data_IF_775784034364
#
_entry.id   IF_775784034364
#
_cell.length_a   1.000
_cell.length_b   1.000
_cell.length_c   1.000
_cell.angle_alpha   90.00
_cell.angle_beta   90.00
_cell.angle_gamma   90.00
#
_symmetry.space_group_name_H-M   'P 1'
#
loop_
_entity.id
_entity.type
_entity.pdbx_description
1 polymer ?
#
# COMPACT_ATOMS: atom_id res chain seq x y z
N UNK A 1 -31.93 -53.79 -23.43
CA UNK A 1 -31.16 -54.20 -22.65
C UNK A 1 -31.26 -53.38 -21.59
N UNK A 2 -31.56 -54.20 -20.14
CA UNK A 2 -31.55 -53.60 -19.23
C UNK A 2 -29.75 -53.13 -18.63
N UNK A 3 -29.78 -51.82 -18.49
CA UNK A 3 -28.31 -51.13 -17.97
C UNK A 3 -28.59 -51.82 -16.55
N UNK A 4 -27.95 -53.02 -16.17
CA UNK A 4 -27.47 -53.45 -14.96
C UNK A 4 -26.54 -51.84 -14.44
N UNK A 5 -27.11 -51.79 -13.18
CA UNK A 5 -26.65 -51.14 -12.49
C UNK A 5 -25.09 -50.91 -12.13
N UNK A 6 -23.48 -50.41 -12.65
CA UNK A 6 -23.25 -50.63 -12.53
C UNK A 6 -22.12 -50.41 -11.02
N UNK A 7 -23.26 -49.74 -10.21
CA UNK A 7 -22.96 -49.52 -8.93
C UNK A 7 -23.87 -50.33 -7.50
N UNK A 8 -24.59 -51.23 -8.08
CA UNK A 8 -25.96 -51.44 -7.49
C UNK A 8 -25.50 -52.49 -5.99
N UNK A 9 -23.51 -53.02 -5.91
CA UNK A 9 -23.43 -53.27 -4.74
C UNK A 9 -22.45 -52.70 -4.13
N UNK A 10 -22.09 -51.73 -4.57
CA UNK A 10 -21.28 -50.23 -3.49
C UNK A 10 -21.70 -49.39 -2.59
N UNK A 11 -21.20 -49.12 -1.57
CA UNK A 11 -21.67 -48.71 -0.59
C UNK A 11 -21.39 -47.18 -0.34
N UNK A 12 -22.53 -46.45 0.19
CA UNK A 12 -21.99 -44.73 0.24
C UNK A 12 -20.89 -44.85 0.88
N UNK A 13 -19.99 -44.08 0.41
CA UNK A 13 -18.38 -43.41 0.69
C UNK A 13 -18.94 -42.61 2.54
N UNK A 14 -18.30 -43.26 3.48
CA UNK A 14 -18.12 -42.22 4.32
C UNK A 14 -18.00 -40.93 4.19
N UNK A 15 -18.37 -40.35 5.66
CA UNK A 15 -18.51 -38.40 5.64
C UNK A 15 -16.96 -38.12 5.36
N UNK A 16 -16.20 -38.84 6.21
CA UNK A 16 -14.33 -38.39 6.09
C UNK A 16 -13.70 -38.56 4.82
N UNK A 17 -14.37 -39.54 3.73
CA UNK A 17 -13.80 -39.53 2.60
C UNK A 17 -14.32 -38.82 1.53
N UNK A 18 -15.75 -38.02 1.86
CA UNK A 18 -16.14 -37.49 0.84
C UNK A 18 -15.88 -35.86 1.53
N UNK A 19 -15.37 -35.40 2.11
CA UNK A 19 -14.93 -34.51 3.31
C UNK A 19 -13.65 -34.36 2.36
N UNK A 20 -12.68 -35.24 2.66
CA UNK A 20 -11.43 -34.87 1.94
C UNK A 20 -11.41 -34.94 0.49
N UNK A 21 -12.29 -35.85 -0.06
CA UNK A 21 -12.50 -35.05 -1.91
C UNK A 21 -12.39 -34.07 -2.22
N UNK A 22 -13.66 -33.64 -1.50
CA UNK A 22 -14.02 -32.42 -1.40
C UNK A 22 -12.81 -30.92 -1.32
N UNK A 23 -11.94 -31.18 -0.18
CA UNK A 23 -10.82 -30.45 0.27
C UNK A 23 -9.77 -30.79 -0.74
N UNK A 24 -9.61 -31.77 -1.19
CA UNK A 24 -8.68 -32.14 -2.69
C UNK A 24 -9.06 -31.31 -3.74
N UNK A 25 -10.06 -31.41 -3.83
CA UNK A 25 -10.78 -30.92 -5.39
C UNK A 25 -10.76 -29.17 -5.16
N UNK A 26 -10.75 -28.42 -3.80
CA UNK A 26 -11.07 -27.00 -3.69
C UNK A 26 -9.05 -26.77 -3.74
N UNK A 27 -8.04 -27.73 -2.94
CA UNK A 27 -7.23 -27.42 -3.28
C UNK A 27 -6.57 -27.35 -4.44
N UNK A 28 -7.12 -28.67 -5.70
CA UNK A 28 -6.71 -28.62 -7.02
C UNK A 28 -6.94 -27.17 -7.66
N UNK A 29 -8.20 -26.80 -7.54
CA UNK A 29 -8.58 -25.73 -8.22
C UNK A 29 -7.91 -24.84 -7.50
N UNK A 30 -7.75 -24.43 -6.55
CA UNK A 30 -6.38 -22.87 -6.43
C UNK A 30 -5.18 -22.96 -6.71
N UNK A 31 -4.47 -24.71 -6.36
CA UNK A 31 -2.90 -24.46 -7.11
C UNK A 31 -3.05 -24.44 -8.53
N UNK A 32 -4.18 -25.04 -9.25
CA UNK A 32 -4.42 -25.44 -11.03
C UNK A 32 -4.62 -23.62 -11.53
N UNK A 33 -5.04 -22.53 -10.30
CA UNK A 33 -5.78 -21.51 -10.65
C UNK A 33 -4.54 -20.71 -10.57
N UNK A 34 -3.56 -20.27 -9.57
CA UNK A 34 -2.30 -20.25 -9.24
C UNK A 34 -0.99 -20.52 -10.52
N UNK A 35 -1.22 -21.91 -10.96
CA UNK A 35 -0.40 -21.73 -12.11
C UNK A 35 -0.55 -20.91 -13.44
N UNK A 36 -1.72 -21.25 -13.83
CA UNK A 36 -2.61 -20.52 -14.78
C UNK A 36 -2.24 -18.90 -14.89
N UNK A 37 -2.52 -18.53 -13.45
CA UNK A 37 -2.64 -17.24 -13.12
C UNK A 37 -0.58 -16.37 -13.54
N UNK A 38 -0.18 -17.39 -13.08
CA UNK A 38 1.05 -17.26 -13.39
C UNK A 38 1.33 -17.29 -15.02
N UNK A 39 1.27 -17.62 -15.25
CA UNK A 39 1.23 -17.72 -17.23
C UNK A 39 0.14 -16.46 -17.67
N UNK A 40 -1.07 -16.02 -17.44
CA UNK A 40 -1.80 -15.42 -17.38
C UNK A 40 -1.26 -13.70 -16.98
N UNK A 41 -0.24 -13.91 -16.43
CA UNK A 41 0.43 -12.39 -16.38
C UNK A 41 1.42 -12.03 -17.01
N UNK A 42 1.89 -13.14 -17.21
CA UNK A 42 3.00 -13.01 -18.67
C UNK A 42 2.09 -12.08 -19.40
N UNK A 43 1.13 -12.77 -19.81
CA UNK A 43 0.35 -12.45 -21.04
C UNK A 43 -0.44 -11.11 -20.86
N UNK A 44 -0.67 -10.82 -19.58
CA UNK A 44 -1.15 -9.38 -19.18
C UNK A 44 -0.25 -8.47 -19.07
N UNK A 45 0.89 -8.82 -18.76
CA UNK A 45 2.46 -7.63 -19.01
C UNK A 45 2.71 -7.34 -19.94
N UNK A 46 2.22 -7.78 -21.34
CA UNK A 46 2.28 -7.42 -22.51
C UNK A 46 1.09 -6.85 -23.12
N UNK A 47 -0.06 -6.58 -22.25
CA UNK A 47 -1.47 -6.19 -23.12
C UNK A 47 -1.00 -4.74 -23.12
N UNK A 48 -1.16 -3.61 -24.07
CA UNK A 48 -1.29 -1.99 -24.33
C UNK A 48 -1.87 -1.40 -23.13
N UNK A 49 -2.95 -1.88 -22.71
CA UNK A 49 -3.51 -1.25 -21.27
C UNK A 49 -2.95 -1.24 -20.28
N UNK A 50 -2.03 -2.35 -19.76
CA UNK A 50 -1.04 -2.35 -18.76
C UNK A 50 0.17 -1.68 -18.79
N UNK A 51 0.83 -1.96 -19.88
CA UNK A 51 2.07 -1.00 -20.50
C UNK A 51 1.36 0.12 -19.74
N UNK A 52 0.55 0.71 -20.62
CA UNK A 52 0.55 2.10 -20.74
C UNK A 52 -0.20 2.12 -19.30
N UNK A 53 -0.84 1.85 -18.67
CA UNK A 53 -0.80 1.86 -16.94
C UNK A 53 0.11 2.31 -15.76
N UNK A 54 1.19 1.53 -16.26
CA UNK A 54 2.58 1.45 -15.83
C UNK A 54 3.41 2.69 -16.14
N UNK A 55 3.05 2.78 -17.42
CA UNK A 55 3.90 4.00 -17.80
C UNK A 55 3.48 5.21 -17.12
N UNK A 56 1.95 5.22 -17.17
CA UNK A 56 1.66 6.54 -17.04
C UNK A 56 1.58 6.87 -15.15
N UNK A 57 1.67 5.36 -14.41
CA UNK A 57 2.03 5.37 -12.70
C UNK A 57 3.62 5.90 -13.05
N UNK A 58 4.67 5.68 -13.23
CA UNK A 58 6.15 5.97 -13.70
C UNK A 58 6.11 7.46 -13.86
N UNK A 59 5.67 8.13 -14.90
CA UNK A 59 5.92 9.10 -15.42
C UNK A 59 4.92 10.42 -14.16
N UNK A 60 3.78 9.97 -14.02
CA UNK A 60 3.41 11.00 -12.93
C UNK A 60 4.24 10.64 -11.58
N UNK A 61 4.36 9.66 -10.68
CA UNK A 61 5.33 9.64 -9.93
C UNK A 61 6.49 10.06 -9.88
N UNK A 62 7.25 9.95 -11.30
CA UNK A 62 8.63 11.20 -11.34
C UNK A 62 7.75 12.90 -11.18
N UNK A 63 6.85 12.75 -12.26
CA UNK A 63 6.28 14.42 -11.64
C UNK A 63 6.34 14.97 -10.59
N UNK A 64 5.30 13.94 -9.77
CA UNK A 64 5.01 14.42 -8.35
C UNK A 64 6.23 15.10 -7.79
N UNK A 65 7.63 13.88 -7.69
CA UNK A 65 8.68 13.50 -7.26
C UNK A 65 9.40 15.54 -7.41
N UNK A 66 9.26 15.75 -8.63
CA UNK A 66 9.95 16.72 -9.23
C UNK A 66 9.08 18.09 -8.48
N UNK A 67 7.48 17.79 -8.57
CA UNK A 67 7.08 19.31 -7.96
C UNK A 67 7.75 19.72 -6.65
N UNK A 68 7.57 18.47 -5.70
CA UNK A 68 7.96 18.26 -4.02
C UNK A 68 9.45 18.62 -3.91
N UNK A 69 10.07 18.40 -4.78
CA UNK A 69 11.23 18.85 -5.10
C UNK A 69 11.74 20.51 -5.95
N UNK A 70 10.86 20.93 -6.21
CA UNK A 70 10.82 22.49 -6.26
C UNK A 70 10.76 23.46 -5.20
N UNK A 71 9.72 22.57 -4.01
CA UNK A 71 9.15 23.52 -3.07
C UNK A 71 10.82 23.34 -1.76
N UNK A 72 11.84 22.29 -1.96
CA UNK A 72 12.80 21.91 -1.14
C UNK A 72 12.62 21.80 -0.25
N UNK A 73 11.19 21.29 0.11
CA UNK A 73 11.07 20.53 1.72
C UNK A 73 11.32 19.02 1.40
N UNK A 74 11.49 18.41 0.34
CA UNK A 74 12.03 17.30 0.09
C UNK A 74 13.04 16.74 -0.82
N UNK A 75 13.99 16.31 -0.84
CA UNK A 75 15.23 16.01 -1.84
C UNK A 75 14.67 14.53 -2.24
N UNK A 76 14.61 14.06 -3.52
CA UNK A 76 14.43 12.68 -4.02
C UNK A 76 15.77 12.60 -4.90
N UNK A 77 16.21 11.16 -4.42
CA UNK A 77 17.32 10.70 -5.16
C UNK A 77 17.18 9.08 -5.67
N UNK A 78 17.90 8.64 -6.63
CA UNK A 78 17.14 7.21 -7.32
C UNK A 78 16.91 6.01 -6.12
N UNK A 79 17.59 6.65 -4.35
CA UNK A 79 17.25 5.58 -3.88
C UNK A 79 16.26 6.10 -2.87
N UNK A 80 15.39 7.07 -3.44
CA UNK A 80 14.56 7.14 -2.39
C UNK A 80 13.80 8.64 -1.87
N UNK A 81 13.31 8.70 -0.99
CA UNK A 81 13.13 10.47 -0.50
C UNK A 81 14.08 10.40 0.20
N UNK A 82 14.62 11.69 0.13
CA UNK A 82 15.77 11.84 1.44
C UNK A 82 14.50 13.60 1.50
N UNK A 83 14.34 13.23 3.32
CA UNK A 83 13.77 14.58 3.82
C UNK A 83 14.80 15.43 4.21
N UNK A 84 14.67 17.12 4.55
CA UNK A 84 15.79 17.50 5.59
C UNK A 84 16.08 16.44 6.64
N UNK A 85 17.54 16.88 6.59
CA UNK A 85 17.96 15.65 8.00
C UNK A 85 18.95 16.65 9.48
N UNK A 86 18.91 15.76 10.09
CA UNK A 86 19.50 16.90 11.32
C UNK A 86 21.07 17.33 10.82
N UNK A 87 21.47 17.57 9.70
CA UNK A 87 22.46 18.11 9.46
C UNK A 87 21.86 19.47 8.54
N UNK A 88 20.93 19.23 7.80
CA UNK A 88 20.46 20.73 7.58
C UNK A 88 19.81 21.41 8.69
N UNK A 89 19.16 20.80 9.56
CA UNK A 89 18.94 22.31 10.74
C UNK A 89 20.09 22.21 11.61
N UNK A 90 20.84 21.81 11.65
CA UNK A 90 22.58 22.55 12.36
C UNK A 90 22.98 23.54 11.35
N UNK A 91 23.16 22.88 10.15
CA UNK A 91 23.51 24.28 9.26
C UNK A 91 22.37 25.27 9.55
N UNK A 92 21.15 25.35 9.12
CA UNK A 92 20.31 26.47 9.29
C UNK A 92 20.46 27.37 10.79
N UNK A 93 20.37 26.53 12.33
CA UNK A 93 20.93 26.85 13.23
C UNK A 93 22.51 27.63 13.17
N UNK A 94 23.36 27.33 13.03
CA UNK A 94 24.68 27.74 11.98
C UNK A 94 24.67 29.27 11.46
N UNK A 95 23.76 29.08 10.52
CA UNK A 95 23.23 30.21 9.91
C UNK A 95 22.48 31.21 10.73
N UNK A 96 21.87 31.13 11.17
CA UNK A 96 21.31 31.91 12.23
C UNK A 96 21.98 32.54 13.69
N UNK A 97 22.84 31.61 14.39
CA UNK A 97 24.26 32.47 14.92
C UNK A 97 25.09 33.43 14.53
N UNK A 98 25.70 32.76 12.96
CA UNK A 98 26.22 33.87 12.01
C UNK A 98 25.70 34.87 11.79
N UNK A 99 24.04 34.81 11.19
CA UNK A 99 23.70 36.12 10.88
C UNK A 99 23.60 36.90 12.27
N UNK A 100 23.52 36.64 13.69
CA UNK A 100 23.40 37.16 14.93
C UNK A 100 24.53 38.01 15.26
N UNK A 101 25.57 36.79 14.65
CA UNK A 101 26.73 37.74 15.68
C UNK A 101 26.99 38.85 14.43
N UNK A 102 27.25 38.73 13.09
CA UNK A 102 27.46 39.44 11.84
C UNK A 102 26.79 41.16 12.49
N UNK A 103 25.39 41.16 13.16
CA UNK A 103 24.51 42.07 13.11
C UNK A 103 25.12 42.51 14.73
N UNK A 104 25.53 42.07 15.07
CA UNK A 104 26.23 41.88 16.67
C UNK A 104 27.45 42.77 16.98
N UNK A 105 28.22 42.67 15.23
CA UNK A 105 29.59 42.96 15.43
C UNK A 105 30.84 42.06 16.86
N UNK A 106 29.61 40.66 16.75
CA UNK A 106 30.24 39.64 17.29
C UNK A 106 31.68 38.60 16.36
N UNK A 107 32.81 38.51 16.96
CA UNK A 107 33.77 37.93 16.31
C UNK A 107 33.08 36.35 16.22
N UNK A 108 33.30 35.24 15.61
CA UNK A 108 33.05 34.23 15.23
C UNK A 108 34.25 33.16 14.97
N UNK A 109 34.31 32.00 15.67
CA UNK A 109 35.31 30.79 15.68
C UNK A 109 35.01 30.57 14.00
N UNK A 110 36.00 30.37 13.35
CA UNK A 110 36.20 29.34 11.92
C UNK A 110 37.62 28.15 12.15
N UNK A 111 36.91 27.36 12.47
CA UNK A 111 37.80 26.32 12.38
C UNK A 111 39.03 25.88 11.28
N UNK A 112 40.04 25.86 11.50
CA UNK A 112 41.24 25.90 10.51
C UNK A 112 41.58 24.52 10.14
N UNK A 113 42.40 24.00 9.18
CA UNK A 113 43.00 22.65 8.65
C UNK A 113 43.40 22.05 9.68
N UNK A 114 44.07 22.32 10.76
CA UNK A 114 44.95 21.90 11.58
C UNK A 114 44.24 21.72 12.71
N UNK A 115 43.12 21.86 13.06
CA UNK A 115 41.74 22.00 13.61
C UNK A 115 41.98 22.44 15.12
N UNK A 116 42.84 23.99 14.72
CA UNK A 116 42.59 24.96 15.57
C UNK A 116 41.67 26.06 15.79
N UNK A 117 40.80 26.86 16.31
CA UNK A 117 40.04 27.93 15.93
C UNK A 117 40.61 28.93 15.93
N UNK A 118 39.97 29.84 14.67
CA UNK A 118 40.62 32.02 14.54
C UNK A 118 39.12 32.02 14.89
N UNK A 119 39.52 33.13 15.77
CA UNK A 119 37.87 34.20 15.26
C UNK A 119 38.41 35.11 14.43
N UNK A 120 37.46 35.60 14.21
CA UNK A 120 37.22 36.42 13.02
C UNK A 120 35.74 37.01 12.87
N UNK A 121 35.73 38.51 12.33
CA UNK A 121 34.58 38.60 11.96
C UNK A 121 33.43 38.13 11.22
N UNK A 122 32.53 37.92 10.83
CA UNK A 122 31.60 37.40 9.94
C UNK A 122 31.32 37.78 8.84
N UNK A 123 31.24 37.10 7.89
CA UNK A 123 31.06 38.02 6.63
C UNK A 123 29.62 37.68 6.22
N UNK A 124 29.32 38.66 5.60
CA UNK A 124 27.74 38.75 4.48
C UNK A 124 27.60 37.31 4.46
N UNK A 125 28.53 37.15 3.82
CA UNK A 125 28.36 35.69 2.49
C UNK A 125 27.87 34.19 3.56
N UNK A 126 28.11 34.49 4.82
CA UNK A 126 27.83 33.56 5.39
C UNK A 126 26.98 33.72 6.79
N UNK A 127 25.96 34.52 6.35
CA UNK A 127 24.88 34.65 6.72
C UNK A 127 23.84 34.70 6.19
N UNK A 128 22.18 34.83 6.55
CA UNK A 128 21.45 34.37 6.09
C UNK A 128 20.98 35.84 4.92
N UNK A 129 21.79 37.04 5.03
CA UNK A 129 21.79 38.37 4.29
C UNK A 129 22.33 38.11 3.61
N UNK A 130 22.98 37.16 2.66
CA UNK A 130 23.82 36.87 1.82
C UNK A 130 23.25 37.02 0.08
N UNK A 131 22.23 36.44 0.71
CA UNK A 131 21.13 36.23 -0.93
C UNK A 131 20.00 36.23 -0.95
N UNK A 132 19.81 37.77 -0.79
CA UNK A 132 18.60 38.74 -0.53
C UNK A 132 17.36 38.42 -1.68
N UNK A 133 18.27 38.21 -3.02
CA UNK A 133 17.51 37.84 -4.13
C UNK A 133 16.67 36.59 -4.61
N UNK A 134 17.22 35.61 -4.05
CA UNK A 134 17.35 34.23 -4.36
C UNK A 134 16.47 33.22 -3.00
N UNK A 135 16.15 34.24 -2.38
CA UNK A 135 15.67 33.78 -1.05
C UNK A 135 16.50 31.74 -0.89
N UNK A 136 17.52 31.62 -1.05
CA UNK A 136 18.23 30.32 -1.11
C UNK A 136 19.08 29.41 0.46
N UNK A 137 18.48 30.52 1.48
CA UNK A 137 19.14 30.80 2.93
C UNK A 137 18.66 29.31 3.41
N UNK A 138 17.58 28.67 3.56
CA UNK A 138 17.20 27.53 3.94
C UNK A 138 15.77 26.70 2.97
N UNK A 139 15.44 25.55 3.22
CA UNK A 139 14.36 24.87 2.98
C UNK A 139 13.14 25.48 3.50
N UNK A 140 13.22 25.78 4.65
CA UNK A 140 11.89 26.45 4.97
C UNK A 140 10.92 27.83 5.00
N UNK A 141 12.56 28.95 4.79
CA UNK A 141 12.16 30.21 4.32
C UNK A 141 12.20 30.55 2.89
N UNK A 142 12.55 29.61 1.96
CA UNK A 142 12.00 29.55 0.68
C UNK A 142 10.96 28.78 0.49
N UNK A 143 10.37 28.11 0.84
CA UNK A 143 9.13 27.10 1.30
C UNK A 143 8.01 28.57 1.34
N UNK A 144 7.79 28.91 2.70
CA UNK A 144 7.07 30.02 3.41
C UNK A 144 7.19 31.30 2.62
N UNK A 145 8.39 31.68 2.16
CA UNK A 145 8.34 33.13 1.85
C UNK A 145 8.18 33.42 -0.32
N UNK A 146 8.95 32.41 -0.33
CA UNK A 146 9.05 32.55 -1.98
C UNK A 146 8.00 31.85 -3.01
N UNK A 147 8.32 30.26 -2.76
CA UNK A 147 7.43 29.30 -3.12
C UNK A 147 5.70 29.57 -3.06
N UNK A 148 5.53 29.46 -1.88
CA UNK A 148 3.97 29.04 -1.41
C UNK A 148 2.98 30.81 -2.31
N UNK A 149 3.79 31.72 -1.88
CA UNK A 149 3.31 32.63 -2.02
C UNK A 149 3.10 33.04 -3.05
N UNK A 150 3.79 32.54 -4.17
CA UNK A 150 4.35 32.33 -5.64
C UNK A 150 3.13 31.69 -6.62
N UNK A 151 2.72 30.50 -5.70
CA UNK A 151 2.15 28.86 -6.30
C UNK A 151 0.76 29.51 -5.89
N UNK A 152 -0.20 29.49 -7.05
CA UNK A 152 -1.94 29.82 -6.93
C UNK A 152 -2.23 28.63 -6.78
N UNK A 153 -1.84 27.12 -6.93
CA UNK A 153 -2.53 26.27 -6.83
C UNK A 153 -2.46 25.69 -4.96
N UNK A 154 -2.23 26.83 -3.93
CA UNK A 154 -2.43 26.18 -2.91
C UNK A 154 -3.62 27.42 -2.62
N UNK A 155 -4.65 27.70 -3.23
CA UNK A 155 -5.96 27.67 -3.01
C UNK A 155 -5.80 29.55 -3.11
N UNK A 156 -4.79 30.30 -3.31
CA UNK A 156 -4.57 31.94 -2.73
C UNK A 156 -5.12 32.45 -1.36
N UNK A 157 -4.01 31.13 -0.72
CA UNK A 157 -3.75 31.39 0.78
C UNK A 157 -2.53 32.68 0.71
N UNK A 158 -2.59 33.32 -0.38
CA UNK A 158 -1.23 34.32 -0.25
C UNK A 158 -1.74 35.64 0.96
N UNK A 159 -2.98 35.41 1.29
CA UNK A 159 -2.74 36.71 2.26
C UNK A 159 -2.59 36.62 3.42
N UNK A 160 -2.36 35.44 4.03
CA UNK A 160 -2.15 34.58 5.11
C UNK A 160 -0.86 34.99 5.19
N UNK A 161 0.04 34.80 4.48
CA UNK A 161 1.64 34.52 5.02
C UNK A 161 2.50 35.68 5.10
N UNK A 162 2.13 36.74 4.36
CA UNK A 162 2.77 38.20 4.25
C UNK A 162 2.98 38.38 5.91
N UNK A 163 2.53 37.78 6.81
CA UNK A 163 2.85 38.17 8.43
C UNK A 163 4.01 36.98 8.92
N UNK A 164 4.98 37.24 9.70
CA UNK A 164 6.47 36.73 10.11
C UNK A 164 5.78 35.48 11.24
N UNK A 165 4.33 36.25 11.64
CA UNK A 165 3.32 35.19 12.90
C UNK A 165 2.76 33.79 11.97
N UNK A 166 2.56 33.75 10.95
CA UNK A 166 2.29 32.52 10.69
C UNK A 166 3.52 31.51 10.41
N UNK A 167 4.38 31.88 9.97
CA UNK A 167 5.78 30.86 9.71
C UNK A 167 6.32 31.03 11.48
N UNK A 168 6.19 31.53 12.25
CA UNK A 168 6.75 31.36 13.80
C UNK A 168 5.67 30.27 14.27
N UNK A 169 4.61 30.54 13.98
CA UNK A 169 3.48 28.80 14.48
C UNK A 169 3.42 27.89 13.92
N UNK A 170 4.35 28.38 12.42
CA UNK A 170 4.29 26.97 11.58
C UNK A 170 5.90 26.18 12.02
N UNK A 171 6.44 27.04 12.55
CA UNK A 171 7.69 26.08 13.30
C UNK A 171 7.84 25.97 15.10
N UNK A 172 6.63 25.82 15.47
CA UNK A 172 6.26 26.02 16.71
C UNK A 172 6.61 26.93 18.05
N UNK A 173 7.13 28.38 17.79
CA UNK A 173 6.66 29.55 18.19
C UNK A 173 5.32 30.68 18.48
N UNK A 174 4.62 30.16 18.59
CA UNK A 174 3.16 29.88 18.87
C UNK A 174 2.70 31.39 19.94
N UNK A 175 3.99 31.72 20.38
CA UNK A 175 3.66 32.74 21.32
C UNK A 175 4.45 33.21 21.51
N UNK A 176 3.98 34.59 21.59
CA UNK A 176 4.46 35.73 21.76
C UNK A 176 5.90 35.78 22.46
N UNK A 177 5.97 35.59 23.85
CA UNK A 177 6.43 35.08 24.65
C UNK A 177 8.01 34.06 24.38
N UNK A 178 7.51 32.90 23.74
CA UNK A 178 8.91 32.47 22.94
C UNK A 178 9.70 32.42 22.45
N UNK A 179 9.37 33.53 21.39
CA UNK A 179 9.96 34.10 20.23
C UNK A 179 10.74 35.52 21.46
N UNK A 180 10.01 36.31 21.89
CA UNK A 180 10.53 37.57 22.85
C UNK A 180 11.77 36.89 22.94
N UNK A 181 11.74 35.97 23.85
CA UNK A 181 12.85 35.40 24.70
C UNK A 181 14.31 35.11 24.09
N UNK A 182 14.17 34.15 23.02
CA UNK A 182 15.24 33.37 22.38
C UNK A 182 15.52 34.47 21.07
N UNK A 183 14.67 35.74 20.25
CA UNK A 183 14.78 36.01 19.46
C UNK A 183 14.72 38.26 19.54
N UNK A 184 15.02 38.74 18.76
CA UNK A 184 15.44 39.95 18.77
C UNK A 184 13.69 40.45 18.06
N UNK A 185 13.04 41.06 18.77
CA UNK A 185 11.99 41.34 18.55
C UNK A 185 11.98 42.33 17.42
N UNK A 186 11.21 42.90 16.54
CA UNK A 186 10.58 44.16 15.79
C UNK A 186 10.68 45.73 16.41
N UNK A 187 10.65 45.34 17.93
CA UNK A 187 10.60 46.99 18.76
C UNK A 187 12.16 48.12 18.67
N UNK A 188 12.96 46.97 18.42
CA UNK A 188 14.04 47.90 18.20
C UNK A 188 14.30 48.54 16.70
N UNK A 189 14.40 49.67 16.72
CA UNK A 189 14.79 50.44 15.69
C UNK A 189 15.74 50.17 14.86
N UNK A 190 16.87 49.43 15.67
CA UNK A 190 18.31 49.01 15.18
C UNK A 190 18.05 48.45 14.07
N UNK A 191 17.18 47.52 14.10
CA UNK A 191 16.69 46.29 13.25
C UNK A 191 15.89 46.30 12.29
N UNK A 192 15.76 47.86 11.41
CA UNK A 192 14.45 48.42 11.03
C UNK A 192 15.55 48.11 9.07
N UNK A 193 16.79 48.40 9.36
CA UNK A 193 17.07 47.83 8.07
C UNK A 193 17.28 46.22 7.53
N UNK A 194 16.47 45.53 8.19
CA UNK A 194 16.93 44.39 8.10
C UNK A 194 15.26 43.36 7.69
N UNK A 195 14.35 44.62 8.22
CA UNK A 195 13.00 43.91 8.29
C UNK A 195 12.50 44.03 6.96
N UNK A 196 12.99 44.78 5.83
CA UNK A 196 12.26 44.29 4.36
C UNK A 196 13.01 42.73 4.06
N UNK A 197 14.65 42.76 4.79
CA UNK A 197 15.24 41.65 4.18
C UNK A 197 14.34 40.38 4.00
N UNK A 198 14.30 40.00 5.73
CA UNK A 198 14.10 38.58 6.18
C UNK A 198 12.58 39.01 6.58
N UNK A 199 11.61 38.88 6.51
CA UNK A 199 10.14 38.92 6.68
C UNK A 199 10.10 37.70 8.38
N UNK A 200 11.18 37.16 8.04
CA UNK A 200 11.25 35.78 10.18
C UNK A 200 12.48 36.69 9.95
N UNK A 201 12.43 37.43 11.53
CA UNK A 201 13.62 37.80 12.47
C UNK A 201 14.42 36.86 13.31
N UNK A 202 15.05 35.31 12.32
CA UNK A 202 15.52 34.64 13.43
C UNK A 202 17.20 35.32 13.50
N UNK A 203 16.93 36.12 14.68
CA UNK A 203 18.48 37.46 14.88
C UNK A 203 18.13 36.54 16.51
N UNK A 204 18.74 35.77 16.69
CA UNK A 204 18.94 35.66 18.16
C UNK A 204 19.52 37.10 19.43
N UNK A 205 18.82 37.07 20.27
CA UNK A 205 19.01 38.39 21.15
C UNK A 205 20.96 38.48 21.13
N UNK A 206 21.35 39.12 21.86
CA UNK A 206 23.24 39.06 22.00
C UNK A 206 23.16 38.39 23.24
N UNK A 207 22.73 37.88 23.87
CA UNK A 207 23.11 37.02 25.43
C UNK A 207 23.26 35.57 24.74
N UNK A 208 22.28 35.32 23.77
CA UNK A 208 21.92 34.30 23.34
C UNK A 208 22.79 34.17 22.22
N UNK A 209 23.48 35.23 21.21
CA UNK A 209 24.30 34.55 20.49
C UNK A 209 25.39 34.80 21.07
N UNK A 210 26.28 35.26 22.16
CA UNK A 210 27.50 34.66 22.70
C UNK A 210 27.39 33.48 23.17
N UNK A 211 26.31 33.09 23.87
CA UNK A 211 26.31 31.47 24.31
C UNK A 211 26.32 30.72 23.18
N UNK A 212 25.57 30.69 22.34
CA UNK A 212 25.35 30.24 20.78
C UNK A 212 26.30 29.71 20.36
N UNK A 213 27.46 30.88 19.98
CA UNK A 213 28.76 31.22 19.32
C UNK A 213 29.68 29.62 20.07
N UNK A 214 29.42 29.60 21.57
CA UNK A 214 30.46 28.50 21.84
C UNK A 214 29.97 26.83 21.48
N UNK A 215 28.47 26.69 21.38
CA UNK A 215 27.59 25.61 21.24
C UNK A 215 28.04 25.07 19.74
N UNK A 216 27.82 26.39 18.23
CA UNK A 216 27.88 25.91 17.32
C UNK A 216 29.24 26.34 16.89
N UNK A 217 30.17 26.97 16.71
CA UNK A 217 31.51 27.90 15.88
C UNK A 217 32.21 27.20 17.07
N UNK A 218 32.20 26.41 18.23
CA UNK A 218 33.49 25.94 18.65
C UNK A 218 32.87 24.32 18.95
N UNK A 219 32.32 24.24 18.52
CA UNK A 219 31.21 22.35 18.21
C UNK A 219 31.53 21.78 19.89
N UNK A 220 31.26 22.88 21.01
CA UNK A 220 31.24 22.37 22.42
C UNK A 220 30.21 21.36 22.87
N UNK A 221 30.80 20.21 23.24
CA UNK A 221 30.22 19.47 24.00
C UNK A 221 29.63 19.21 25.23
N UNK A 222 30.46 20.24 26.22
CA UNK A 222 29.86 20.96 27.57
C UNK A 222 29.11 22.08 27.84
N UNK A 223 28.47 22.24 26.60
CA UNK A 223 27.90 23.61 26.68
C UNK A 223 27.18 24.04 27.72
N UNK A 224 26.37 24.64 28.41
CA UNK A 224 25.09 24.67 29.64
C UNK A 224 23.86 23.97 29.00
N UNK A 225 23.44 23.58 30.03
CA UNK A 225 22.07 23.49 30.14
C UNK A 225 20.80 23.86 29.20
N UNK A 226 21.00 24.75 29.57
CA UNK A 226 19.87 26.02 28.97
C UNK A 226 20.44 26.33 27.60
N UNK A 227 21.95 26.44 27.18
CA UNK A 227 22.07 26.32 25.76
C UNK A 227 22.21 25.23 24.98
N UNK A 228 22.23 24.04 25.65
CA UNK A 228 21.88 22.77 24.85
C UNK A 228 20.14 23.12 24.92
N UNK A 229 19.26 23.58 25.43
CA UNK A 229 17.97 23.26 25.49
C UNK A 229 17.34 24.33 24.15
N UNK A 230 18.35 25.71 24.08
CA UNK A 230 18.05 26.56 22.75
C UNK A 230 18.39 25.80 21.71
N UNK A 231 19.49 25.11 21.45
CA UNK A 231 19.84 24.43 20.53
C UNK A 231 19.44 23.31 20.14
N UNK A 232 18.28 22.65 20.97
CA UNK A 232 17.84 21.63 20.32
C UNK A 232 16.10 22.44 19.87
N UNK A 233 15.83 23.18 20.82
CA UNK A 233 14.62 23.75 20.53
C UNK A 233 14.46 24.46 19.15
N UNK A 234 15.27 25.18 18.78
CA UNK A 234 16.16 25.59 17.07
C UNK A 234 15.85 24.43 16.16
N UNK A 235 16.73 23.13 16.33
CA UNK A 235 16.72 22.07 15.55
C UNK A 235 15.33 22.17 15.71
N UNK A 236 14.21 21.11 16.54
CA UNK A 236 13.71 20.94 16.57
C UNK A 236 12.10 22.36 15.56
N UNK A 237 12.26 23.11 15.94
CA UNK A 237 11.48 24.57 15.39
C UNK A 237 12.03 24.38 13.58
N UNK A 238 13.03 24.26 12.80
CA UNK A 238 13.41 24.04 12.03
C UNK A 238 12.89 22.49 11.26
N UNK A 239 12.78 21.32 12.19
CA UNK A 239 11.87 20.25 11.63
C UNK A 239 10.58 20.48 11.26
N UNK A 240 9.99 21.14 12.76
CA UNK A 240 8.13 21.46 12.39
C UNK A 240 8.26 22.18 10.89
N UNK A 241 8.81 23.26 11.15
CA UNK A 241 8.76 24.12 9.92
C UNK A 241 8.99 23.41 8.52
N UNK A 242 9.67 22.53 8.47
CA UNK A 242 9.82 21.37 7.30
C UNK A 242 8.47 20.47 7.05
N UNK A 243 8.13 20.23 8.55
CA UNK A 243 6.78 19.24 8.25
C UNK A 243 5.72 20.04 8.32
N UNK A 244 5.74 21.39 8.49
CA UNK A 244 4.21 22.15 8.11
C UNK A 244 4.32 22.50 6.86
N UNK A 245 5.29 22.34 6.40
CA UNK A 245 5.36 22.92 4.78
C UNK A 245 5.06 21.44 3.84
N UNK A 246 5.67 20.23 4.36
CA UNK A 246 5.34 19.12 3.72
C UNK A 246 3.85 18.64 3.47
N UNK A 247 2.71 19.08 5.18
CA UNK A 247 1.63 18.91 5.13
C UNK A 247 0.88 19.82 4.60
N UNK A 248 1.31 20.85 4.13
CA UNK A 248 0.70 21.79 3.24
C UNK A 248 0.30 21.41 1.91
N UNK A 249 1.31 21.25 1.67
CA UNK A 249 1.58 20.67 0.25
C UNK A 249 0.40 19.68 -0.29
N UNK A 250 0.60 18.38 0.72
CA UNK A 250 0.09 17.63 1.03
C UNK A 250 -1.35 17.49 1.17
N UNK A 251 -2.04 18.65 1.42
CA UNK A 251 -3.06 18.44 1.90
C UNK A 251 -3.62 19.59 1.38
N UNK A 252 -2.90 20.53 0.50
CA UNK A 252 -3.65 21.69 -0.24
C UNK A 252 -3.00 22.31 -1.70
N UNK A 253 -2.04 21.66 -1.89
CA UNK A 253 -1.85 21.97 -3.15
C UNK A 253 -2.56 21.30 -4.15
N UNK A 254 -3.41 22.24 -5.50
CA UNK A 254 -4.05 21.42 -5.94
C UNK A 254 -3.35 20.66 -6.95
N UNK A 255 -2.35 20.87 -7.37
CA UNK A 255 -1.20 19.98 -8.38
C UNK A 255 -1.07 18.76 -7.97
N UNK A 256 -0.42 18.65 -6.64
CA UNK A 256 0.02 17.39 -6.06
C UNK A 256 -1.32 16.32 -5.70
N UNK A 257 -2.43 16.85 -5.28
CA UNK A 257 -3.23 16.50 -5.11
C UNK A 257 -3.73 15.68 -6.77
N UNK A 258 -3.59 16.38 -7.54
CA UNK A 258 -4.01 16.09 -9.18
C UNK A 258 -3.10 14.90 -9.13
N UNK A 259 -1.79 14.44 -9.33
CA UNK A 259 -0.93 13.68 -9.08
C UNK A 259 -1.08 12.33 -8.18
N UNK A 260 -1.65 12.93 -6.85
CA UNK A 260 -1.82 11.61 -6.16
C UNK A 260 -2.61 10.61 -6.74
N UNK A 261 -4.41 11.58 -7.19
CA UNK A 261 -5.22 11.27 -8.10
C UNK A 261 -5.00 10.12 -9.21
N UNK A 262 -3.94 10.98 -10.11
CA UNK A 262 -3.41 9.86 -11.37
C UNK A 262 -2.68 8.74 -11.25
N UNK A 263 -2.00 9.07 -9.99
CA UNK A 263 -1.08 8.11 -9.46
C UNK A 263 -2.26 6.36 -9.13
N UNK A 264 -3.60 6.83 -8.04
CA UNK A 264 -3.82 5.98 -7.46
C UNK A 264 -4.81 5.83 -8.75
N UNK A 265 -5.45 5.91 -9.51
CA UNK A 265 -6.39 5.62 -11.00
C UNK A 265 -5.01 4.77 -11.42
N UNK A 266 -4.49 4.90 -12.14
CA UNK A 266 -3.05 3.93 -12.89
C UNK A 266 -2.62 3.10 -11.98
N UNK A 267 -2.89 3.23 -10.55
CA UNK A 267 -2.49 2.00 -9.81
C UNK A 267 -3.29 0.99 -9.59
N UNK A 268 -4.58 2.01 -9.50
CA UNK A 268 -5.88 0.76 -9.67
C UNK A 268 -6.32 0.04 -10.71
N UNK A 269 -5.70 0.88 -12.29
CA UNK A 269 -5.77 -0.29 -13.36
C UNK A 269 -5.16 -1.31 -12.96
N UNK A 270 -4.02 -0.94 -12.74
CA UNK A 270 -2.97 -2.07 -13.04
C UNK A 270 -3.26 -3.24 -11.88
N UNK A 271 -3.73 -2.93 -10.94
CA UNK A 271 -4.26 -4.15 -9.95
C UNK A 271 -5.70 -4.92 -10.15
N UNK A 272 -6.40 -4.08 -11.10
CA UNK A 272 -7.67 -5.05 -11.78
C UNK A 272 -7.56 -5.40 -12.67
N UNK A 273 -6.16 -5.42 -13.92
CA UNK A 273 -5.69 -5.93 -14.56
C UNK A 273 -5.01 -7.36 -14.10
N UNK A 274 -4.21 -7.35 -12.76
CA UNK A 274 -3.77 -8.56 -12.09
C UNK A 274 -4.56 -9.37 -11.91
N UNK A 275 -6.12 -8.26 -11.25
CA UNK A 275 -6.97 -9.32 -11.01
C UNK A 275 -7.92 -10.05 -11.72
N UNK A 276 -7.71 -9.42 -12.78
CA UNK A 276 -8.98 -10.26 -14.09
C UNK A 276 -7.97 -11.23 -14.39
N UNK A 277 -6.80 -11.00 -14.69
CA UNK A 277 -5.63 -12.22 -15.19
C UNK A 277 -5.92 -13.39 -14.24
N UNK A 278 -5.98 -13.45 -12.89
CA UNK A 278 -6.72 -14.39 -11.43
C UNK A 278 -7.93 -15.09 -12.01
N UNK A 279 -9.09 -14.21 -12.35
CA UNK A 279 -10.40 -14.42 -12.65
C UNK A 279 -10.22 -14.90 -13.59
N UNK A 280 -9.85 -14.85 -14.80
CA UNK A 280 -9.52 -15.75 -15.86
C UNK A 280 -8.88 -16.65 -15.66
N UNK A 281 -7.64 -16.87 -14.97
CA UNK A 281 -7.11 -18.38 -14.82
C UNK A 281 -7.69 -19.49 -13.79
N UNK A 282 -8.70 -18.57 -12.51
CA UNK A 282 -9.62 -19.70 -12.38
C UNK A 282 -10.56 -19.81 -12.92
N UNK A 283 -11.71 -19.28 -13.86
CA UNK A 283 -12.64 -19.63 -15.18
C UNK A 283 -11.81 -21.03 -15.37
N UNK A 284 -10.82 -20.58 -16.43
CA UNK A 284 -10.02 -21.69 -17.36
C UNK A 284 -10.10 -23.05 -16.26
N UNK A 285 -9.05 -22.79 -15.61
CA UNK A 285 -8.60 -23.87 -14.54
C UNK A 285 -9.94 -24.94 -14.37
N UNK A 286 -10.69 -24.02 -13.20
CA UNK A 286 -12.11 -24.94 -12.95
C UNK A 286 -12.56 -26.05 -14.37
N UNK A 287 -12.44 -24.96 -15.33
CA UNK A 287 -13.19 -25.54 -16.69
C UNK A 287 -12.29 -26.75 -17.17
N UNK A 288 -10.63 -26.62 -17.12
CA UNK A 288 -10.27 -27.96 -17.45
C UNK A 288 -10.18 -28.68 -16.46
N UNK A 289 -10.33 -28.68 -15.50
CA UNK A 289 -10.30 -29.64 -14.30
C UNK A 289 -11.62 -30.49 -14.50
N UNK A 290 -12.69 -29.69 -14.89
CA UNK A 290 -14.18 -30.05 -13.97
C UNK A 290 -14.76 -30.86 -15.19
N UNK A 291 -14.42 -30.17 -16.81
CA UNK A 291 -14.94 -30.81 -18.17
C UNK A 291 -14.33 -31.18 -19.08
N UNK A 292 -12.99 -30.64 -19.11
CA UNK A 292 -12.20 -31.51 -19.78
C UNK A 292 -11.63 -32.57 -19.13
N UNK A 293 -11.05 -32.38 -18.19
CA UNK A 293 -10.61 -33.64 -17.22
C UNK A 293 -11.70 -34.83 -16.93
N UNK A 294 -12.53 -34.40 -17.01
CA UNK A 294 -13.40 -35.76 -16.56
C UNK A 294 -14.47 -36.25 -17.91
N UNK A 295 -14.37 -35.21 -18.99
CA UNK A 295 -15.00 -36.00 -20.10
C UNK A 295 -14.25 -36.76 -20.49
N UNK A 296 -12.80 -36.56 -20.06
CA UNK A 296 -11.24 -37.65 -20.66
C UNK A 296 -11.66 -38.90 -19.79
N UNK A 297 -11.70 -39.04 -18.73
CA UNK A 297 -11.60 -39.97 -17.83
C UNK A 297 -13.21 -40.98 -17.67
N UNK A 298 -12.83 -42.35 -17.97
CA UNK A 298 -13.84 -43.30 -18.28
C UNK A 298 -14.72 -43.08 -16.60
N UNK A 299 -15.53 -43.31 -16.21
CA UNK A 299 -16.71 -43.47 -15.38
C UNK A 299 -17.04 -41.57 -14.98
N UNK A 300 -16.51 -40.00 -15.29
CA UNK A 300 -16.99 -39.31 -15.20
C UNK A 300 -16.30 -38.95 -13.33
N UNK A 301 -15.14 -39.55 -12.94
CA UNK A 301 -14.65 -39.28 -11.98
C UNK A 301 -13.32 -38.01 -11.72
N UNK A 302 -13.44 -37.30 -10.94
CA UNK A 302 -12.45 -36.75 -10.88
C UNK A 302 -11.45 -36.88 -10.40
N UNK A 303 -10.46 -36.24 -10.56
CA UNK A 303 -8.88 -36.91 -10.01
C UNK A 303 -8.85 -37.00 -8.37
N UNK A 304 -9.75 -36.05 -7.62
CA UNK A 304 -9.01 -36.49 -5.90
C UNK A 304 -10.42 -37.62 -5.59
N UNK A 305 -11.52 -37.99 -7.01
CA UNK A 305 -12.42 -39.17 -6.63
C UNK A 305 -11.50 -40.51 -6.94
N UNK A 306 -10.64 -40.18 -7.80
CA UNK A 306 -10.21 -41.50 -8.74
C UNK A 306 -9.22 -42.02 -7.42
N UNK A 307 -8.00 -41.03 -7.02
CA UNK A 307 -7.16 -41.42 -5.52
C UNK A 307 -7.64 -41.64 -4.64
N UNK A 308 -9.11 -41.44 -4.50
CA UNK A 308 -9.62 -42.05 -3.31
C UNK A 308 -10.49 -42.93 -3.15
N UNK A 309 -10.45 -43.80 -4.53
CA UNK A 309 -11.28 -44.80 -5.17
C UNK A 309 -12.90 -44.75 -5.04
N UNK A 310 -13.54 -43.55 -5.16
CA UNK A 310 -14.90 -42.96 -5.36
C UNK A 310 -15.35 -42.81 -6.73
N UNK A 311 -16.44 -42.84 -6.73
CA UNK A 311 -17.30 -42.53 -7.83
C UNK A 311 -18.62 -41.91 -7.76
N UNK A 312 -19.46 -41.34 -8.20
CA UNK A 312 -20.76 -40.59 -8.10
C UNK A 312 -21.86 -41.37 -9.51
N UNK A 313 -22.79 -41.83 -8.69
CA UNK A 313 -23.71 -42.10 -9.24
C UNK A 313 -25.08 -41.68 -8.63
N UNK A 314 -26.31 -41.73 -9.52
CA UNK A 314 -27.29 -41.44 -8.76
C UNK A 314 -27.59 -42.13 -7.75
N UNK A 315 -28.88 -41.56 -6.69
CA UNK A 315 -29.70 -42.21 -5.72
C UNK A 315 -30.50 -43.21 -5.55
N UNK A 316 -30.72 -44.17 -7.10
CA UNK A 316 -31.27 -45.07 -7.97
C UNK A 316 -30.43 -46.24 -7.97
N UNK A 317 -28.73 -45.99 -7.90
CA UNK A 317 -27.62 -46.28 -8.32
C UNK A 317 -27.39 -46.22 -9.91
N UNK A 318 -27.84 -45.94 -10.82
CA UNK A 318 -27.37 -45.81 -12.20
C UNK A 318 -26.82 -44.81 -12.57
N UNK A 319 -25.63 -44.79 -13.47
CA UNK A 319 -24.59 -43.81 -14.08
C UNK A 319 -25.87 -42.23 -14.05
N UNK A 320 -24.54 -41.27 -13.33
CA UNK A 320 -24.85 -39.92 -13.78
C UNK A 320 -25.34 -39.22 -15.45
N UNK A 321 -26.55 -39.04 -15.54
CA UNK A 321 -26.94 -38.35 -16.64
C UNK A 321 -26.29 -37.18 -17.01
N UNK A 322 -26.19 -36.15 -18.05
CA UNK A 322 -25.50 -35.19 -17.81
C UNK A 322 -26.17 -34.02 -17.35
N UNK A 323 -27.45 -34.28 -17.26
CA UNK A 323 -28.23 -32.93 -16.64
C UNK A 323 -27.85 -32.29 -15.28
N UNK A 324 -27.55 -34.15 -14.35
CA UNK A 324 -27.08 -33.81 -12.96
C UNK A 324 -25.82 -33.63 -12.83
N UNK A 325 -24.79 -33.83 -13.60
CA UNK A 325 -24.07 -33.33 -13.71
C UNK A 325 -23.24 -31.70 -14.15
N UNK A 326 -23.85 -31.45 -14.61
CA UNK A 326 -24.18 -29.98 -15.31
C UNK A 326 -24.49 -29.15 -14.00
N UNK A 327 -25.58 -29.65 -13.44
CA UNK A 327 -26.39 -28.80 -12.20
C UNK A 327 -25.11 -28.96 -11.07
N UNK A 328 -24.64 -30.75 -10.41
CA UNK A 328 -23.85 -30.19 -10.08
C UNK A 328 -22.26 -29.42 -10.00
N UNK A 329 -21.98 -29.31 -10.96
CA UNK A 329 -20.46 -28.71 -11.84
C UNK A 329 -21.09 -26.83 -11.32
N UNK A 330 -22.27 -26.44 -11.43
CA UNK A 330 -22.78 -24.97 -11.42
C UNK A 330 -22.86 -24.86 -9.90
N UNK A 331 -23.11 -25.77 -8.79
CA UNK A 331 -23.25 -25.29 -7.60
C UNK A 331 -21.73 -25.41 -7.06
N UNK A 332 -20.77 -26.85 -7.27
CA UNK A 332 -19.55 -26.92 -6.84
C UNK A 332 -18.63 -25.52 -7.43
N UNK A 333 -19.15 -25.25 -8.89
CA UNK A 333 -18.35 -23.79 -9.44
C UNK A 333 -18.97 -22.53 -8.12
N UNK A 334 -19.69 -22.01 -7.67
CA UNK A 334 -20.38 -21.30 -6.68
C UNK A 334 -19.42 -21.62 -5.32
N UNK A 335 -19.47 -22.79 -4.97
CA UNK A 335 -18.51 -23.08 -4.06
C UNK A 335 -16.96 -23.18 -3.96
N UNK A 336 -16.32 -23.54 -5.25
CA UNK A 336 -15.21 -23.14 -5.24
C UNK A 336 -14.82 -21.72 -5.29
N UNK A 337 -15.93 -21.30 -6.21
CA UNK A 337 -15.96 -19.20 -6.26
C UNK A 337 -15.11 -18.34 -4.94
N UNK A 338 -15.24 -19.47 -3.81
CA UNK A 338 -14.93 -18.85 -2.91
C UNK A 338 -13.14 -18.56 -2.82
N UNK A 339 -12.65 -19.51 -3.43
CA UNK A 339 -11.00 -18.75 -3.71
C UNK A 339 -11.09 -17.77 -4.43
N UNK A 340 -11.56 -16.85 -4.96
CA UNK A 340 -11.62 -15.70 -5.46
C UNK A 340 -10.85 -14.91 -3.98
N UNK A 341 -11.82 -15.22 -2.78
CA UNK A 341 -11.31 -14.22 -1.20
C UNK A 341 -9.44 -14.25 -1.55
N UNK A 342 -8.84 -15.97 -1.78
CA UNK A 342 -7.91 -15.94 -1.61
C UNK A 342 -7.34 -14.72 -3.07
N UNK A 343 -7.41 -15.22 -4.27
CA UNK A 343 -6.74 -13.91 -4.81
C UNK A 343 -7.31 -12.65 -5.03
N UNK A 344 -8.05 -12.02 -4.31
CA UNK A 344 -8.15 -10.57 -3.70
C UNK A 344 -6.68 -9.81 -3.02
N UNK A 345 -6.51 -11.33 -1.80
CA UNK A 345 -5.40 -11.07 -1.11
C UNK A 345 -4.16 -10.96 -2.34
N UNK A 346 -3.80 -12.05 -2.42
CA UNK A 346 -2.90 -11.98 -3.50
C UNK A 346 -2.55 -10.93 -4.49
N UNK A 347 -3.91 -10.23 -5.43
CA UNK A 347 -3.66 -9.19 -5.97
C UNK A 347 -3.74 -7.92 -5.00
N UNK A 348 -4.04 -8.11 -3.83
CA UNK A 348 -4.33 -6.63 -3.16
C UNK A 348 -5.52 -5.67 -3.83
N UNK A 349 -6.24 -5.93 -4.78
CA UNK A 349 -7.34 -5.46 -5.17
C UNK A 349 -8.53 -5.34 -4.56
N UNK A 350 -8.77 -4.92 -3.29
CA UNK A 350 -10.02 -5.27 -2.46
C UNK A 350 -11.27 -4.65 -3.26
N UNK A 351 -10.65 -3.44 -3.64
CA UNK A 351 -11.45 -2.64 -4.96
C UNK A 351 -12.61 -3.06 -5.86
N UNK A 352 -11.66 -4.40 -6.60
CA UNK A 352 -12.80 -5.49 -7.11
C UNK A 352 -14.15 -5.98 -6.38
N UNK A 353 -14.29 -5.65 -4.98
CA UNK A 353 -15.04 -5.94 -4.98
C UNK A 353 -16.56 -5.39 -5.13
N UNK A 354 -16.58 -4.34 -5.03
CA UNK A 354 -17.25 -3.02 -5.43
C UNK A 354 -18.01 -3.34 -7.68
N UNK A 355 -16.83 -4.31 -8.47
CA UNK A 355 -17.12 -4.58 -9.85
C UNK A 355 -18.22 -5.19 -9.76
N UNK A 356 -19.12 -4.35 -10.98
CA UNK A 356 -20.68 -5.03 -11.24
C UNK A 356 -20.55 -5.70 -12.08
N UNK A 357 -21.26 -6.97 -12.24
CA UNK A 357 -20.91 -8.22 -12.44
C UNK A 357 -22.90 -8.19 -13.41
N UNK A 358 -23.52 -8.53 -12.51
CA UNK A 358 -25.15 -8.57 -13.42
C UNK A 358 -26.70 -8.01 -12.73
N UNK A 359 -26.35 -6.89 -13.50
CA UNK A 359 -27.41 -6.07 -12.41
C UNK A 359 -27.02 -5.13 -11.39
N UNK A 360 -28.01 -5.34 -10.13
CA UNK A 360 -27.46 -4.61 -9.08
C UNK A 360 -26.46 -5.88 -8.44
N UNK A 361 -26.29 -7.16 -8.57
CA UNK A 361 -25.08 -7.76 -8.26
C UNK A 361 -23.76 -7.38 -8.31
N UNK A 362 -22.75 -7.44 -7.48
CA UNK A 362 -21.59 -7.15 -7.72
C UNK A 362 -20.58 -8.06 -7.34
N UNK A 363 -19.38 -8.24 -7.36
CA UNK A 363 -18.50 -9.20 -7.23
C UNK A 363 -18.69 -9.98 -5.75
N UNK A 364 -18.89 -8.49 -4.85
CA UNK A 364 -18.85 -9.11 -3.39
C UNK A 364 -20.64 -9.71 -2.99
N UNK A 365 -21.55 -9.60 -3.44
CA UNK A 365 -22.55 -10.05 -3.76
C UNK A 365 -22.69 -11.79 -4.02
N UNK A 366 -21.60 -12.03 -4.91
CA UNK A 366 -21.28 -13.56 -5.81
C UNK A 366 -20.32 -14.05 -4.57
N UNK A 367 -19.34 -13.56 -4.12
CA UNK A 367 -18.53 -13.90 -2.46
C UNK A 367 -19.34 -14.39 -1.94
N UNK A 368 -20.21 -13.67 -1.27
CA UNK A 368 -21.01 -13.87 -0.13
C UNK A 368 -21.92 -14.97 -0.29
N UNK A 369 -22.61 -15.24 -1.43
CA UNK A 369 -23.62 -15.93 -2.07
C UNK A 369 -22.11 -17.39 -2.00
N UNK A 370 -21.29 -17.42 -2.36
CA UNK A 370 -20.15 -18.57 -2.55
C UNK A 370 -19.68 -18.64 -0.73
N UNK A 371 -19.75 -18.23 -0.14
CA UNK A 371 -19.13 -18.51 1.15
C UNK A 371 -20.42 -19.13 1.87
N UNK A 372 -21.93 -18.67 1.81
CA UNK A 372 -23.18 -19.22 2.53
C UNK A 372 -22.99 -20.58 1.50
N UNK A 373 -22.90 -20.88 0.41
CA UNK A 373 -22.92 -22.12 -0.23
C UNK A 373 -21.81 -23.25 0.03
N UNK A 374 -20.90 -22.62 0.45
CA UNK A 374 -19.54 -23.37 1.30
C UNK A 374 -19.93 -24.21 2.31
N UNK A 375 -20.66 -23.27 3.37
CA UNK A 375 -21.06 -23.30 4.70
C UNK A 375 -22.18 -24.19 4.82
N UNK A 376 -23.27 -23.82 3.67
CA UNK A 376 -24.52 -24.85 3.56
C UNK A 376 -24.00 -26.15 3.10
N UNK A 377 -22.84 -26.54 2.08
CA UNK A 377 -22.65 -27.59 1.31
C UNK A 377 -21.56 -28.40 2.86
N UNK A 378 -20.81 -28.10 3.87
CA UNK A 378 -20.22 -28.35 5.10
C UNK A 378 -21.70 -28.94 5.90
N UNK A 379 -22.50 -28.38 6.05
CA UNK A 379 -23.91 -28.49 7.21
C UNK A 379 -24.90 -29.96 6.27
N UNK A 380 -24.80 -29.42 4.93
CA UNK A 380 -25.16 -31.12 4.47
C UNK A 380 -25.08 -32.39 4.28
N UNK A 381 -23.03 -32.29 4.41
CA UNK A 381 -22.21 -33.07 4.56
C UNK A 381 -22.54 -33.66 5.64
N UNK A 382 -22.83 -33.16 6.54
CA UNK A 382 -22.71 -33.50 8.26
C UNK A 382 -24.50 -34.21 8.80
N UNK A 383 -25.59 -33.64 8.48
CA UNK A 383 -26.93 -34.49 8.28
C UNK A 383 -27.31 -34.60 7.43
N UNK A 384 -26.74 -35.11 6.18
CA UNK A 384 -27.91 -36.32 5.51
C UNK A 384 -27.03 -37.52 5.35
N UNK A 385 -28.40 -38.15 5.36
CA UNK A 385 -28.02 -40.08 5.59
C UNK A 385 -26.90 -40.43 4.54
N UNK A 386 -26.92 -39.80 3.09
CA UNK A 386 -26.06 -40.15 2.63
C UNK A 386 -24.90 -39.50 1.96
N UNK A 387 -24.45 -38.59 3.14
CA UNK A 387 -22.93 -37.64 3.00
C UNK A 387 -22.74 -36.83 2.09
N UNK A 388 -24.10 -36.33 1.16
CA UNK A 388 -23.94 -35.16 0.46
C UNK A 388 -23.79 -34.01 0.77
N UNK A 389 -22.85 -33.38 0.09
CA UNK A 389 -22.58 -32.00 0.03
C UNK A 389 -23.81 -31.65 -0.52
N UNK A 390 -23.82 -30.02 -0.55
CA UNK A 390 -24.74 -29.44 -1.12
C UNK A 390 -25.33 -29.86 -2.93
N UNK A 391 -23.93 -29.57 -3.20
CA UNK A 391 -24.26 -29.80 -4.92
C UNK A 391 -24.05 -31.37 -5.13
N UNK A 392 -23.63 -32.45 -4.13
CA UNK A 392 -24.67 -33.78 -4.51
C UNK A 392 -25.93 -33.73 -4.07
N UNK A 393 -26.43 -33.38 -3.14
CA UNK A 393 -28.14 -33.00 -2.69
C UNK A 393 -28.67 -32.81 -3.78
N UNK A 394 -28.89 -31.44 -3.89
CA UNK A 394 -29.52 -30.59 -5.59
C UNK A 394 -29.16 -31.35 -6.66
N UNK A 395 -28.40 -32.20 -6.89
CA UNK A 395 -28.36 -32.85 -7.96
C UNK A 395 -28.78 -34.14 -7.78
N UNK A 396 -29.07 -34.75 -7.03
CA UNK A 396 -29.75 -36.02 -6.52
C UNK A 396 -28.91 -37.28 -7.26
N UNK A 397 -27.52 -36.67 -6.40
CA UNK A 397 -26.37 -37.46 -6.90
C UNK A 397 -26.02 -37.69 -5.11
N UNK A 398 -25.00 -39.28 -5.50
CA UNK A 398 -24.28 -39.90 -3.77
C UNK A 398 -23.09 -40.24 -4.72
N UNK A 399 -22.03 -40.07 -3.66
CA UNK A 399 -20.55 -40.76 -3.89
C UNK A 399 -20.78 -42.38 -3.08
N UNK A 400 -20.41 -43.03 -4.31
CA UNK A 400 -19.95 -44.47 -3.55
C UNK A 400 -18.93 -44.97 -3.65
N UNK A 401 -17.96 -46.16 -2.78
CA UNK A 401 -17.08 -46.24 -2.51
C UNK A 401 -16.58 -47.42 -3.60
N UNK A 402 -15.71 -47.48 -4.87
CA UNK A 402 -15.26 -48.11 -5.13
C UNK A 402 -14.63 -49.64 -5.23
N UNK A 403 -13.82 -49.36 -3.86
CA UNK A 403 -13.30 -50.62 -3.36
C UNK A 403 -13.54 -51.84 -2.87
N UNK A 404 -15.40 -51.60 -2.15
CA UNK A 404 -15.56 -53.02 -1.90
C UNK A 404 -16.55 -53.51 -3.28
N UNK A 405 -16.45 -53.25 -3.58
CA UNK A 405 -17.13 -53.31 -5.27
C UNK A 405 -16.03 -54.40 -5.76
N UNK A 406 -14.56 -54.36 -6.08
CA UNK A 406 -13.44 -54.91 -6.03
C UNK A 406 -13.58 -56.37 -5.59
N UNK A 407 -13.33 -55.96 -3.93
CA UNK A 407 -13.48 -57.30 -3.01
C UNK A 407 -14.31 -58.20 -2.89
N UNK A 408 -16.02 -57.85 -3.54
CA UNK A 408 -17.28 -58.90 -3.71
C UNK A 408 -17.11 -59.55 -4.62
N UNK A 409 -16.24 -58.69 -5.73
CA UNK A 409 -16.39 -59.19 -7.69
C UNK A 409 -14.80 -60.66 -6.84
N UNK A 410 -14.53 -60.76 -6.18
CA UNK A 410 -13.27 -61.58 -5.87
C UNK A 410 -13.46 -62.58 -5.39
N UNK A 411 -14.52 -62.48 -4.02
CA UNK A 411 -15.02 -63.45 -3.23
C UNK A 411 -16.32 -63.92 -4.16
N UNK A 412 -17.00 -63.57 -4.82
CA UNK A 412 -17.64 -64.20 -5.66
C UNK A 412 -17.11 -65.23 -6.82
N UNK A 413 -15.95 -64.62 -7.11
CA UNK A 413 -15.14 -66.06 -7.97
C UNK A 413 -14.30 -66.83 -7.53
N UNK A 414 -13.95 -66.68 -6.14
CA UNK A 414 -13.50 -68.11 -5.46
C UNK A 414 -14.74 -68.61 -4.84
N UNK A 415 -15.78 -68.65 -4.20
CA UNK A 415 -16.85 -69.58 -4.09
C UNK A 415 -17.53 -69.92 -5.28
N UNK A 416 -16.72 -69.03 -6.66
CA UNK A 416 -17.43 -70.48 -7.97
C UNK A 416 -17.01 -71.57 -8.40
N UNK A 417 -15.82 -71.68 -7.42
CA UNK A 417 -15.12 -73.12 -7.93
C UNK A 417 -15.33 -74.28 -6.63
#
# INVERSE_FOLDING_TARGET
MENVSKFKNNLVAKKGRVAISVALEYGLVFVTSLLLFYLSLLGTSHLPVYTKAVNKFDNVSLEAKHYVTCTKLRKYSDSGIETPIETDAKTYVATIVKTSAYIYGIDYPVKQEDNTYVTQPVKVENTFLSERENYTYDNISYFWFKYYPEHDEFNNKQSDITESKIYLEKMGYGSKEGFVNNFVTNETEEYLPYKDILPVYLILNRSNTVSMISKVGYNDTNASAEVNTLYNNLITAYQNGVQSGIDEVEANSTVYLGYMKDLDNAYNTIRLLIFLAYLVAYVVGYVILFFIGRGMAERFITVSQKCLNLAIARKNEMEPGAVNLIVYHIINGFIYFSNIVIGLFFTGYFGALGLPLFGPFNLLSIVIVSLIFLAASFVTLLVTKNNQTLGLLVSNLVVKDTREFESNIIDNQEDGK
#
